data_IF_206944999992
#
_entry.id   IF_206944999992
#
_cell.length_a   1.000
_cell.length_b   1.000
_cell.length_c   1.000
_cell.angle_alpha   90.00
_cell.angle_beta   90.00
_cell.angle_gamma   90.00
#
_symmetry.space_group_name_H-M   'P 1'
#
loop_
_entity.id
_entity.type
_entity.pdbx_description
1 polymer ?
#
# COMPACT_ATOMS: atom_id res chain seq x y z
N UNK A 1 13.04 10.95 -8.08
CA UNK A 1 13.65 9.12 -7.62
C UNK A 1 13.65 8.69 -9.16
N UNK A 2 12.44 8.42 -9.82
CA UNK A 2 12.47 7.78 -10.97
C UNK A 2 13.59 8.18 -12.21
N UNK A 3 13.25 9.40 -12.10
CA UNK A 3 14.07 9.82 -13.40
C UNK A 3 15.49 10.45 -13.39
N UNK A 4 15.86 10.43 -11.31
CA UNK A 4 17.23 10.23 -11.03
C UNK A 4 17.78 9.45 -11.27
N UNK A 5 17.43 8.16 -11.23
CA UNK A 5 17.60 6.74 -11.10
C UNK A 5 18.07 6.47 -9.28
N UNK A 6 17.83 7.29 -8.71
CA UNK A 6 17.92 7.13 -6.96
C UNK A 6 17.09 6.48 -6.61
N UNK A 7 17.55 5.15 -5.91
CA UNK A 7 16.86 3.93 -5.61
C UNK A 7 17.10 4.05 -4.05
N UNK A 8 17.90 5.05 -3.70
CA UNK A 8 18.60 4.51 -2.06
C UNK A 8 18.44 5.88 -1.30
N UNK A 9 18.03 7.52 -2.04
CA UNK A 9 18.09 8.49 -1.92
C UNK A 9 16.77 9.33 -2.07
N UNK A 10 15.90 9.29 -1.38
CA UNK A 10 14.43 9.90 -1.55
C UNK A 10 14.51 11.27 -1.74
N UNK A 11 13.52 12.08 -3.00
CA UNK A 11 14.18 13.03 -3.73
C UNK A 11 12.92 13.37 -3.78
N UNK A 12 12.59 14.96 -3.41
CA UNK A 12 11.12 15.91 -3.76
C UNK A 12 11.64 16.95 -4.26
N UNK A 13 11.22 17.74 -5.85
CA UNK A 13 11.84 18.63 -5.88
C UNK A 13 13.12 18.87 -6.36
N UNK A 14 13.78 17.58 -6.84
CA UNK A 14 15.10 18.15 -7.06
C UNK A 14 16.16 17.81 -5.82
N UNK A 15 15.61 17.79 -4.63
CA UNK A 15 16.50 18.00 -3.56
C UNK A 15 15.96 16.88 -2.45
N UNK A 16 17.33 16.18 -1.56
CA UNK A 16 17.25 14.95 -0.93
C UNK A 16 16.40 15.47 -0.34
N UNK A 17 15.05 14.08 0.57
CA UNK A 17 13.92 14.27 1.37
C UNK A 17 13.96 13.24 2.41
N UNK A 18 14.66 12.96 3.42
CA UNK A 18 14.64 12.14 4.49
C UNK A 18 13.90 11.62 5.07
N UNK A 19 12.60 12.11 4.82
CA UNK A 19 11.55 12.02 6.26
C UNK A 19 10.86 10.39 6.11
N UNK A 20 10.47 9.95 4.95
CA UNK A 20 10.16 8.68 4.88
C UNK A 20 11.13 7.66 4.66
N UNK A 21 10.92 6.10 5.05
CA UNK A 21 11.67 5.50 4.47
C UNK A 21 11.49 4.94 2.53
N UNK A 22 11.95 4.63 1.96
CA UNK A 22 12.22 4.38 0.50
C UNK A 22 11.40 3.53 -0.10
N UNK A 23 10.62 2.56 0.87
CA UNK A 23 9.47 1.43 0.63
C UNK A 23 8.39 2.01 -0.27
N UNK A 24 7.47 2.86 -0.01
CA UNK A 24 6.35 3.21 -0.82
C UNK A 24 7.08 4.00 -2.26
N UNK A 25 8.55 4.47 -2.19
CA UNK A 25 8.78 4.94 -3.33
C UNK A 25 9.22 3.60 -4.51
N UNK A 26 9.78 3.17 -3.70
CA UNK A 26 10.29 1.55 -4.67
C UNK A 26 9.21 1.06 -5.41
N UNK A 27 8.08 0.87 -4.92
CA UNK A 27 7.02 0.46 -5.31
C UNK A 27 6.35 1.34 -6.08
N UNK A 28 6.05 2.66 -6.26
CA UNK A 28 5.76 3.42 -6.95
C UNK A 28 6.67 3.29 -8.35
N UNK A 29 7.95 3.42 -7.75
CA UNK A 29 9.21 3.09 -9.04
C UNK A 29 8.86 2.02 -9.74
N UNK A 30 8.77 1.10 -9.30
CA UNK A 30 8.40 -0.46 -10.24
C UNK A 30 6.90 -0.26 -10.64
N UNK A 31 6.07 0.34 -10.08
CA UNK A 31 4.35 0.45 -11.09
C UNK A 31 4.66 1.36 -12.20
N UNK A 32 5.56 2.22 -11.75
CA UNK A 32 5.49 3.41 -13.30
C UNK A 32 6.47 2.82 -14.62
N UNK A 33 7.49 2.20 -14.27
CA UNK A 33 8.40 1.13 -15.01
C UNK A 33 7.47 0.77 -15.81
N UNK A 34 6.68 -0.65 -15.23
CA UNK A 34 5.86 -1.57 -15.22
C UNK A 34 4.63 -1.01 -16.77
N UNK A 35 4.50 0.08 -16.17
CA UNK A 35 2.74 0.67 -16.52
C UNK A 35 2.55 1.84 -17.05
N UNK A 36 3.52 2.65 -16.72
CA UNK A 36 3.99 3.93 -17.05
C UNK A 36 3.48 4.78 -15.82
N UNK A 37 3.68 6.23 -16.43
CA UNK A 37 3.47 7.12 -15.03
C UNK A 37 1.76 8.09 -15.49
N UNK A 38 0.92 7.89 -14.41
CA UNK A 38 -0.34 8.18 -14.40
C UNK A 38 -1.12 8.21 -13.00
N UNK A 39 -2.26 8.72 -12.91
CA UNK A 39 -2.88 8.73 -11.74
C UNK A 39 -3.22 7.43 -11.02
N UNK A 40 -3.59 6.82 -12.32
CA UNK A 40 -3.69 5.41 -12.13
C UNK A 40 -2.85 4.41 -11.40
N UNK A 41 -1.70 4.72 -11.99
CA UNK A 41 -0.97 3.89 -11.76
C UNK A 41 -0.38 3.87 -10.36
N UNK A 42 -0.17 5.23 -10.23
CA UNK A 42 -0.09 5.84 -8.91
C UNK A 42 0.16 4.97 -7.40
N UNK A 43 -1.71 4.54 -8.03
CA UNK A 43 -2.33 3.99 -6.73
C UNK A 43 -2.37 2.75 -6.33
N UNK A 44 -2.07 1.87 -7.74
CA UNK A 44 -1.60 0.10 -7.83
C UNK A 44 -0.98 -0.14 -6.55
N UNK A 45 0.40 0.12 -6.27
CA UNK A 45 0.96 -0.04 -4.72
C UNK A 45 0.03 -0.51 -3.78
N UNK A 46 -0.41 0.58 -3.30
CA UNK A 46 -1.55 1.00 -2.25
C UNK A 46 -2.77 0.25 -2.10
N UNK A 47 -3.47 -0.03 -3.34
CA UNK A 47 -4.40 -0.65 -3.22
C UNK A 47 -3.77 -1.91 -3.59
N UNK A 48 -2.37 -2.52 -4.18
CA UNK A 48 -1.86 -3.81 -3.80
C UNK A 48 -1.93 -4.60 -2.39
N UNK A 49 -1.25 -3.66 -1.84
CA UNK A 49 -1.22 -3.28 -0.34
C UNK A 49 -2.30 -3.47 0.90
N UNK A 50 -3.72 -2.63 0.54
CA UNK A 50 -5.00 -2.97 0.72
C UNK A 50 -5.22 -4.56 0.51
N UNK A 51 -5.16 -4.90 -0.41
CA UNK A 51 -5.88 -5.95 -0.77
C UNK A 51 -5.27 -7.28 0.40
N UNK A 52 -3.64 -7.45 0.13
CA UNK A 52 -3.38 -8.21 1.21
C UNK A 52 -3.32 -7.98 2.48
N UNK A 53 -3.57 -6.55 2.96
CA UNK A 53 -4.11 -6.62 4.41
C UNK A 53 -5.01 -7.48 4.89
N UNK A 54 -6.44 -7.42 4.07
CA UNK A 54 -7.49 -7.71 3.70
C UNK A 54 -7.41 -9.06 3.64
N UNK A 55 -6.33 -9.91 3.30
CA UNK A 55 -6.07 -11.42 3.13
C UNK A 55 -5.55 -11.88 4.22
N UNK A 56 -4.18 -10.94 4.86
CA UNK A 56 -4.03 -11.67 6.06
C UNK A 56 -5.23 -11.21 7.76
N UNK A 57 -5.82 -10.50 7.49
CA UNK A 57 -7.03 -10.36 8.92
C UNK A 57 -7.48 -11.63 8.67
N UNK A 58 -8.04 -11.53 7.40
CA UNK A 58 -8.85 -13.14 7.38
C UNK A 58 -8.25 -14.36 7.44
N UNK A 59 -6.57 -14.40 7.19
CA UNK A 59 -6.06 -15.56 7.43
C UNK A 59 -5.52 -15.49 9.12
N UNK A 60 -5.51 -14.44 9.40
CA UNK A 60 -5.05 -14.73 11.09
C UNK A 60 -6.50 -14.37 11.89
N UNK A 61 -7.26 -14.27 11.33
CA UNK A 61 -8.70 -14.51 12.49
C UNK A 61 -8.97 -16.08 12.18
N UNK A 62 -8.87 -16.37 11.06
CA UNK A 62 -8.92 -18.35 10.82
C UNK A 62 -8.44 -19.07 11.29
N UNK A 63 -7.21 -18.66 11.48
CA UNK A 63 -6.23 -19.24 12.20
C UNK A 63 -6.25 -19.18 13.97
N UNK A 64 -6.49 -18.41 14.24
CA UNK A 64 -7.44 -18.02 16.42
C UNK A 64 -8.33 -18.66 16.62
N UNK A 65 -9.37 -18.22 15.80
CA UNK A 65 -10.74 -18.70 15.89
C UNK A 65 -11.13 -19.94 15.24
N UNK A 66 -10.33 -20.66 14.30
CA UNK A 66 -11.20 -21.58 13.66
C UNK A 66 -12.57 -21.42 12.98
N UNK A 67 -13.01 -20.52 12.73
CA UNK A 67 -14.59 -20.20 12.10
C UNK A 67 -14.15 -19.16 11.26
N UNK A 68 -14.73 -20.00 10.02
CA UNK A 68 -15.12 -19.30 8.81
C UNK A 68 -15.69 -17.46 8.53
N UNK A 69 -16.65 -17.69 9.03
CA UNK A 69 -17.72 -16.69 9.76
C UNK A 69 -17.12 -15.75 9.99
N UNK A 70 -16.57 -15.76 11.29
CA UNK A 70 -15.54 -14.82 11.88
C UNK A 70 -14.58 -14.17 11.48
N UNK A 71 -14.14 -14.87 10.50
CA UNK A 71 -12.79 -14.71 9.44
C UNK A 71 -13.35 -13.53 8.30
N UNK A 72 -14.45 -14.10 7.78
CA UNK A 72 -15.05 -13.47 6.90
C UNK A 72 -15.80 -11.92 7.27
N UNK A 73 -16.10 -12.02 8.29
CA UNK A 73 -17.17 -10.72 9.41
C UNK A 73 -15.71 -9.48 9.14
N UNK A 74 -14.46 -10.53 10.27
CA UNK A 74 -13.43 -8.97 9.91
C UNK A 74 -12.84 -8.80 8.75
N UNK A 75 -12.85 -9.42 7.88
CA UNK A 75 -12.03 -9.02 6.90
C UNK A 75 -12.86 -8.12 5.89
N UNK A 76 -14.11 -8.36 6.08
CA UNK A 76 -15.49 -7.18 5.39
C UNK A 76 -15.17 -5.86 6.32
N UNK A 77 -15.28 -5.97 7.59
CA UNK A 77 -15.30 -5.20 8.28
C UNK A 77 -13.91 -3.71 8.49
N UNK A 78 -13.03 -4.88 8.13
CA UNK A 78 -11.75 -3.76 7.85
C UNK A 78 -11.83 -2.94 6.84
N UNK A 79 -12.23 -3.80 5.76
CA UNK A 79 -11.79 -3.38 4.09
C UNK A 79 -13.44 -1.94 4.16
N UNK A 80 -14.35 -2.47 4.49
CA UNK A 80 -15.68 -0.99 4.89
C UNK A 80 -15.29 0.17 5.52
N UNK A 81 -14.15 -0.01 6.67
CA UNK A 81 -13.91 1.07 7.46
C UNK A 81 -13.31 1.72 6.13
N UNK A 82 -13.81 3.67 6.34
CA UNK A 82 -14.09 4.09 5.98
C UNK A 82 -12.41 4.93 5.43
N UNK A 83 -11.77 4.67 6.88
CA UNK A 83 -10.31 5.16 6.84
C UNK A 83 -9.30 4.45 6.40
N UNK A 84 -9.51 3.13 6.33
CA UNK A 84 -8.58 1.93 5.33
C UNK A 84 -9.03 1.71 4.01
N UNK A 85 -10.43 2.62 3.29
CA UNK A 85 -10.53 2.74 1.97
C UNK A 85 -9.71 3.90 1.60
N UNK A 86 -9.96 5.08 2.42
CA UNK A 86 -9.39 5.95 1.80
C UNK A 86 -7.96 5.97 1.28
N UNK A 87 -7.08 5.19 2.38
CA UNK A 87 -5.63 5.07 3.25
C UNK A 87 -4.95 3.97 1.23
N UNK A 88 -6.06 3.03 1.30
CA UNK A 88 -5.88 2.52 0.17
C UNK A 88 -5.79 3.12 -0.96
N UNK A 89 -6.33 4.02 -1.46
CA UNK A 89 -6.85 5.08 -2.65
C UNK A 89 -6.04 6.32 -2.51
N UNK A 90 -5.31 6.64 -1.56
CA UNK A 90 -4.31 7.70 -1.34
C UNK A 90 -2.82 7.52 -1.61
N UNK A 91 -2.40 7.92 -2.58
CA UNK A 91 -0.98 8.00 -2.80
C UNK A 91 -0.14 8.40 -1.30
N UNK A 92 0.16 7.32 -0.70
CA UNK A 92 0.78 7.82 0.91
C UNK A 92 1.31 7.08 1.57
N UNK A 93 2.65 6.93 2.50
CA UNK A 93 3.30 6.32 2.81
C UNK A 93 2.90 5.01 3.75
N UNK A 94 1.61 5.64 4.25
CA UNK A 94 0.62 5.22 5.79
C UNK A 94 0.32 3.86 5.12
N UNK A 95 -0.23 3.36 3.89
CA UNK A 95 -0.34 2.47 3.43
C UNK A 95 0.12 1.17 3.79
N UNK A 96 1.13 1.25 4.03
CA UNK A 96 2.40 0.16 3.55
C UNK A 96 2.58 0.08 5.36
N UNK A 97 2.38 0.64 6.43
CA UNK A 97 2.38 0.40 7.71
C UNK A 97 1.33 -0.61 8.08
N UNK A 98 -0.20 -1.07 7.71
CA UNK A 98 -1.26 -1.51 7.96
C UNK A 98 -1.45 -2.98 7.47
#
# INVERSE_FOLDING_TARGET
MLKHNSWISPMIYDHVWYDKPPLTYWALMITYKLFGISDFTSRIPNTLVAGASVALMYHITYRMSKSTFASVLCAILLMSTLQFWYISHAVITDGFLF
#
